data_IF_973138383700
#
_entry.id   IF_973138383700
#
_cell.length_a   1.000
_cell.length_b   1.000
_cell.length_c   1.000
_cell.angle_alpha   90.00
_cell.angle_beta   90.00
_cell.angle_gamma   90.00
#
_symmetry.space_group_name_H-M   'P 1'
#
loop_
_entity.id
_entity.type
_entity.pdbx_description
1 polymer ?
#
# COMPACT_ATOMS: atom_id res chain seq x y z
N UNK A 1 -16.30 10.55 12.42
CA UNK A 1 -16.53 10.73 14.20
C UNK A 1 -14.84 10.98 14.38
N UNK A 2 -14.23 10.95 15.72
CA UNK A 2 -12.91 11.33 16.38
C UNK A 2 -12.25 9.97 16.31
N UNK A 3 -11.27 10.61 14.61
CA UNK A 3 -10.28 9.83 14.56
C UNK A 3 -9.41 9.36 15.30
N UNK A 4 -9.24 7.93 15.46
CA UNK A 4 -8.53 6.92 16.35
C UNK A 4 -7.09 6.95 16.68
N UNK A 5 -6.30 7.65 17.73
CA UNK A 5 -4.94 7.82 18.13
C UNK A 5 -3.91 6.96 17.32
N UNK A 6 -4.34 5.63 17.48
CA UNK A 6 -4.26 4.44 17.44
C UNK A 6 -4.84 3.72 17.15
N UNK A 7 -4.65 2.36 16.09
CA UNK A 7 -4.75 1.14 15.99
C UNK A 7 -4.26 0.15 16.09
N UNK A 8 -4.31 -0.71 16.38
CA UNK A 8 -3.64 -2.47 16.19
C UNK A 8 -3.59 -2.87 14.60
N UNK A 9 -2.09 -3.37 14.19
CA UNK A 9 -2.09 -3.60 12.83
C UNK A 9 -3.17 -4.57 12.47
N UNK A 10 -3.49 -5.10 13.21
CA UNK A 10 -4.68 -6.55 13.35
C UNK A 10 -6.30 -5.95 12.94
N UNK A 11 -6.28 -4.91 13.47
CA UNK A 11 -7.21 -4.08 13.03
C UNK A 11 -7.49 -3.29 11.67
N UNK A 12 -6.66 -3.45 11.14
CA UNK A 12 -6.54 -2.71 9.93
C UNK A 12 -5.69 -3.61 8.61
N UNK A 13 -5.66 -5.40 9.24
CA UNK A 13 -4.94 -6.18 8.30
C UNK A 13 -6.47 -6.58 7.46
N UNK A 14 -6.62 -6.73 6.03
CA UNK A 14 -7.71 -7.05 5.94
C UNK A 14 -8.73 -5.45 4.87
N UNK A 15 -8.52 -4.48 5.88
CA UNK A 15 -9.09 -3.29 5.04
C UNK A 15 -9.09 -3.02 3.54
N UNK A 16 -9.95 -2.56 3.00
CA UNK A 16 -9.83 -1.90 1.83
C UNK A 16 -9.07 -0.64 1.42
N UNK A 17 -8.95 -0.95 0.06
CA UNK A 17 -7.64 0.30 -0.12
C UNK A 17 -7.95 0.69 -1.11
N UNK A 18 -8.93 2.30 -1.01
CA UNK A 18 -9.86 2.94 -2.39
C UNK A 18 -8.61 3.96 -2.66
N UNK A 19 -8.88 4.27 -4.16
CA UNK A 19 -9.23 6.04 -4.70
C UNK A 19 -10.27 7.16 -4.33
N UNK A 20 -9.71 7.98 -4.10
CA UNK A 20 -10.81 9.09 -3.93
C UNK A 20 -12.44 9.00 -4.23
N UNK A 21 -12.51 8.19 -5.32
CA UNK A 21 -13.89 8.34 -6.17
C UNK A 21 -14.33 6.95 -5.35
N UNK A 22 -13.84 6.33 -3.87
CA UNK A 22 -14.27 5.89 -3.44
C UNK A 22 -14.18 3.74 -4.34
N UNK A 23 -13.48 3.89 -5.08
CA UNK A 23 -13.31 2.56 -6.30
C UNK A 23 -12.30 2.31 -5.34
N UNK A 24 -12.01 0.23 -5.23
CA UNK A 24 -11.28 -0.57 -4.86
C UNK A 24 -10.38 -0.68 -5.41
N UNK A 25 -9.00 -0.51 -4.71
CA UNK A 25 -7.61 -0.60 -5.49
C UNK A 25 -7.62 -2.01 -5.24
N UNK A 26 -7.27 -2.09 -3.50
CA UNK A 26 -6.98 -3.22 -3.40
C UNK A 26 -7.74 -3.44 -2.06
N UNK A 27 -6.25 -4.57 -0.93
CA UNK A 27 -6.70 -5.08 0.16
C UNK A 27 -5.39 -4.67 0.88
N UNK A 28 -5.20 -4.03 2.40
CA UNK A 28 -4.52 -4.12 2.72
C UNK A 28 -3.57 -5.60 3.82
N UNK A 29 -2.65 -5.82 3.38
CA UNK A 29 -1.95 -7.52 3.53
C UNK A 29 -1.21 -7.32 5.00
N UNK A 30 -0.39 -6.41 4.61
CA UNK A 30 1.08 -6.66 5.93
C UNK A 30 1.84 -4.82 5.91
N UNK A 31 2.21 -4.83 7.18
CA UNK A 31 2.65 -3.57 7.42
C UNK A 31 4.25 -3.57 7.38
N UNK A 32 5.26 -2.98 6.61
CA UNK A 32 6.40 -3.69 7.13
C UNK A 32 7.24 -2.38 7.76
N UNK A 33 7.74 -3.04 9.02
CA UNK A 33 7.89 -1.99 10.06
C UNK A 33 9.83 -2.45 9.92
N UNK A 34 10.48 -1.02 10.44
CA UNK A 34 11.49 -0.53 10.12
C UNK A 34 12.26 -1.09 11.57
N UNK A 35 12.91 -2.08 11.42
CA UNK A 35 13.37 -2.77 12.91
C UNK A 35 14.21 -1.54 14.18
N UNK A 36 15.00 -0.33 12.89
CA UNK A 36 15.77 0.20 13.79
C UNK A 36 15.46 1.04 14.36
N UNK A 37 14.16 1.68 13.85
CA UNK A 37 13.38 3.22 14.51
C UNK A 37 11.75 2.16 15.02
N UNK A 38 11.53 1.52 14.74
CA UNK A 38 9.78 0.69 14.85
C UNK A 38 8.98 1.85 14.24
N UNK A 39 9.56 2.52 13.10
CA UNK A 39 8.35 3.29 11.82
C UNK A 39 8.24 2.34 10.92
N UNK A 40 6.68 2.44 10.49
CA UNK A 40 6.06 1.87 9.22
C UNK A 40 7.31 2.30 8.20
N UNK A 41 7.65 1.21 7.53
CA UNK A 41 8.42 2.26 6.27
C UNK A 41 6.94 2.08 4.99
N UNK A 42 6.51 1.08 4.34
CA UNK A 42 5.20 0.64 3.53
C UNK A 42 4.33 -0.11 3.64
N UNK A 43 3.27 -0.13 3.69
CA UNK A 43 1.95 -1.30 3.46
C UNK A 43 2.63 -1.76 2.37
N UNK A 44 2.10 -3.49 2.52
CA UNK A 44 1.90 -3.72 1.16
C UNK A 44 0.76 -4.49 1.04
N UNK A 45 -0.06 -4.30 -0.55
CA UNK A 45 -1.42 -4.45 -0.63
C UNK A 45 -1.57 -5.43 -2.04
N UNK A 46 -2.46 -6.35 -1.89
CA UNK A 46 -2.38 -7.08 -3.02
C UNK A 46 -3.93 -7.08 -3.57
N UNK A 47 -4.02 -7.29 -4.70
CA UNK A 47 -5.03 -6.69 -5.94
C UNK A 47 -5.96 -8.54 -5.86
N UNK A 48 -6.86 -8.51 -4.98
CA UNK A 48 -7.50 -9.53 -4.53
C UNK A 48 -8.79 -9.67 -5.49
N UNK A 49 -9.52 -8.24 -5.87
CA UNK A 49 -10.72 -8.34 -6.71
C UNK A 49 -10.69 -6.60 -7.03
N UNK A 50 -10.85 -6.54 -8.48
CA UNK A 50 -11.34 -4.91 -8.95
C UNK A 50 -10.64 -4.32 -10.34
N UNK A 51 -10.55 -3.53 -10.38
CA UNK A 51 -10.43 -2.90 -12.07
C UNK A 51 -9.30 -3.12 -12.38
N UNK A 52 -8.15 -2.97 -11.22
CA UNK A 52 -6.90 -3.08 -12.00
C UNK A 52 -6.16 -4.61 -11.93
N UNK A 53 -7.25 -5.65 -11.64
CA UNK A 53 -7.07 -6.70 -11.68
C UNK A 53 -7.06 -7.62 -13.07
N UNK A 54 -7.32 -7.05 -14.01
CA UNK A 54 -6.81 -7.21 -15.30
C UNK A 54 -5.69 -6.46 -15.72
N UNK A 55 -5.47 -5.23 -15.56
CA UNK A 55 -3.69 -4.66 -15.36
C UNK A 55 -3.03 -5.44 -15.09
N UNK A 56 -2.89 -5.78 -14.16
CA UNK A 56 -1.54 -5.97 -13.14
C UNK A 56 -1.11 -7.32 -12.54
N UNK A 57 -2.55 -8.62 -12.51
CA UNK A 57 -2.87 -9.88 -12.53
C UNK A 57 -2.66 -10.19 -11.00
N UNK A 58 -3.58 -11.60 -10.93
CA UNK A 58 -4.21 -11.91 -9.44
C UNK A 58 -3.12 -12.33 -8.28
N UNK A 59 -2.04 -12.28 -8.73
CA UNK A 59 -0.98 -12.89 -7.63
C UNK A 59 0.11 -11.55 -7.48
N UNK A 60 0.23 -10.34 -7.52
CA UNK A 60 0.99 -9.47 -7.80
C UNK A 60 1.01 -8.72 -6.08
N UNK A 61 1.31 -8.42 -5.22
CA UNK A 61 1.90 -7.26 -4.09
C UNK A 61 2.75 -6.38 -4.77
N UNK A 62 2.02 -4.82 -4.10
CA UNK A 62 2.25 -4.13 -4.01
C UNK A 62 2.59 -3.34 -3.16
N UNK A 63 4.28 -2.12 -3.08
CA UNK A 63 4.33 -1.62 -1.91
C UNK A 63 3.84 -0.52 -1.70
N UNK A 64 3.61 0.11 -0.82
CA UNK A 64 3.03 1.56 -0.82
C UNK A 64 3.52 2.32 0.42
N UNK A 65 4.25 3.64 0.52
CA UNK A 65 4.80 3.99 1.24
C UNK A 65 3.44 4.65 2.19
N UNK A 66 3.79 4.71 3.24
CA UNK A 66 2.99 4.21 4.63
C UNK A 66 2.33 5.82 4.51
N UNK A 67 3.09 6.95 4.11
CA UNK A 67 2.25 7.99 4.40
C UNK A 67 1.75 8.86 3.15
N UNK A 68 1.38 7.76 1.99
CA UNK A 68 0.44 8.45 1.44
C UNK A 68 -0.85 7.83 1.27
N UNK A 69 -0.82 6.48 2.16
CA UNK A 69 -2.32 5.98 3.23
C UNK A 69 -3.03 6.76 3.95
N UNK A 70 -4.34 7.40 3.54
CA UNK A 70 -4.93 8.07 4.81
C UNK A 70 -6.19 7.36 5.32
N UNK A 71 -6.34 7.17 6.43
CA UNK A 71 -7.39 6.71 7.20
C UNK A 71 -8.82 7.39 7.34
N UNK A 72 -9.83 6.26 6.41
CA UNK A 72 -10.65 6.80 6.46
C UNK A 72 -11.79 5.94 7.94
N UNK A 73 -11.53 5.98 9.18
CA UNK A 73 -12.03 5.02 9.90
C UNK A 73 -13.32 5.01 9.83
N UNK A 74 -14.33 6.15 9.45
CA UNK A 74 -15.63 5.76 9.82
C UNK A 74 -16.25 5.20 9.11
N UNK A 75 -15.09 4.27 7.47
CA UNK A 75 -15.57 3.41 6.71
C UNK A 75 -14.58 1.90 6.48
N UNK A 76 -13.94 2.04 7.87
CA UNK A 76 -12.78 1.04 7.85
C UNK A 76 -12.21 0.66 6.54
N UNK A 77 -11.49 1.97 5.77
CA UNK A 77 -10.88 1.98 4.69
C UNK A 77 -9.74 2.40 5.00
N UNK A 78 -8.55 2.62 3.88
CA UNK A 78 -7.69 3.41 3.27
C UNK A 78 -7.81 4.08 2.27
N UNK A 79 -7.50 5.74 1.76
CA UNK A 79 -7.40 6.23 0.70
C UNK A 79 -6.21 5.93 0.55
N UNK A 80 -5.97 5.70 -1.05
CA UNK A 80 -4.88 5.67 -2.01
C UNK A 80 -5.07 7.20 -3.00
N UNK A 81 -4.57 7.85 -2.59
CA UNK A 81 -4.71 9.54 -3.81
C UNK A 81 -3.63 9.40 -5.12
N UNK A 82 -3.30 8.73 -5.69
CA UNK A 82 -2.37 8.49 -6.69
C UNK A 82 -3.37 8.35 -7.91
N UNK A 83 -2.75 9.01 -9.52
CA UNK A 83 -3.45 8.35 -10.71
C UNK A 83 -3.23 6.86 -10.79
N UNK A 84 -4.22 6.65 -11.35
CA UNK A 84 -3.84 4.89 -11.94
C UNK A 84 -2.55 4.35 -12.53
N UNK A 85 -1.99 5.29 -13.75
CA UNK A 85 -1.04 4.78 -14.61
C UNK A 85 0.36 4.95 -13.23
N UNK A 86 -0.12 5.11 -11.97
CA UNK A 86 1.25 5.16 -11.24
C UNK A 86 0.79 3.80 -10.31
N UNK A 87 0.31 2.98 -10.36
CA UNK A 87 -0.37 2.34 -9.83
C UNK A 87 -0.31 1.18 -10.72
N UNK A 88 -0.47 1.13 -11.96
CA UNK A 88 0.05 0.52 -13.36
C UNK A 88 1.14 0.04 -13.15
N UNK A 89 2.37 1.36 -13.40
CA UNK A 89 3.46 1.42 -13.82
C UNK A 89 4.29 0.79 -12.27
N UNK A 90 3.52 0.72 -10.94
CA UNK A 90 4.00 0.73 -9.94
C UNK A 90 5.20 -0.87 -9.59
N UNK A 91 6.47 -0.85 -9.12
CA UNK A 91 6.73 -2.27 -9.01
C UNK A 91 6.59 -2.99 -8.10
N UNK A 92 5.61 -3.97 -8.73
CA UNK A 92 4.98 -4.86 -7.52
C UNK A 92 6.40 -6.16 -7.65
N UNK A 93 5.90 -7.51 -6.61
CA UNK A 93 6.60 -8.18 -6.27
C UNK A 93 5.67 -9.76 -6.08
N UNK A 94 6.19 -10.46 -6.44
CA UNK A 94 5.39 -12.04 -6.14
C UNK A 94 5.26 -12.32 -5.31
N UNK A 95 3.98 -13.11 -4.91
CA UNK A 95 3.18 -13.05 -3.70
C UNK A 95 4.31 -14.41 -2.85
N UNK A 96 4.77 -15.26 -3.99
CA UNK A 96 5.08 -16.30 -3.55
C UNK A 96 7.03 -16.16 -3.27
N UNK A 97 7.62 -15.28 -4.17
CA UNK A 97 8.85 -14.47 -3.84
C UNK A 97 8.93 -13.14 -3.47
N UNK A 98 8.87 -13.26 -1.99
CA UNK A 98 9.02 -11.88 -1.18
C UNK A 98 10.73 -11.46 -1.55
N UNK A 99 10.90 -10.20 -1.88
CA UNK A 99 12.06 -10.23 -2.24
C UNK A 99 13.10 -10.27 -0.37
N UNK A 100 14.43 -10.57 -0.64
CA UNK A 100 14.95 -10.61 0.45
C UNK A 100 15.03 -9.40 1.26
N UNK A 101 14.14 -9.75 2.83
CA UNK A 101 14.31 -8.53 3.34
C UNK A 101 15.66 -6.98 3.98
N UNK A 102 16.68 -8.20 3.43
CA UNK A 102 17.88 -7.34 4.09
C UNK A 102 18.32 -6.31 2.99
N UNK A 103 17.88 -6.48 1.45
CA UNK A 103 17.91 -5.29 0.77
C UNK A 103 17.16 -3.81 1.13
N UNK A 104 18.13 -2.83 1.54
CA UNK A 104 17.15 -1.60 1.31
C UNK A 104 17.50 -1.05 -0.17
N UNK A 105 17.85 -1.76 -1.36
CA UNK A 105 17.41 -1.96 -2.42
C UNK A 105 16.00 -1.34 -3.11
N UNK A 106 14.58 -2.41 -2.07
CA UNK A 106 13.83 -2.33 -2.50
C UNK A 106 13.13 -1.14 -1.95
N UNK A 107 13.23 -0.24 -0.84
CA UNK A 107 12.97 0.81 -0.14
C UNK A 107 13.29 2.17 -1.28
N UNK A 108 14.60 1.90 -1.21
CA UNK A 108 15.25 2.97 -2.19
C UNK A 108 14.66 3.21 -3.89
N UNK A 109 13.92 2.19 -4.23
CA UNK A 109 12.90 1.90 -5.74
C UNK A 109 12.00 2.45 -5.45
N UNK A 110 11.46 1.97 -4.07
CA UNK A 110 9.38 2.07 -3.86
C UNK A 110 9.60 4.01 -3.74
N UNK A 111 10.84 4.33 -3.03
CA UNK A 111 10.29 5.54 -2.70
C UNK A 111 10.69 6.70 -3.80
N UNK A 112 11.63 6.45 -4.75
CA UNK A 112 12.27 6.40 -5.49
C UNK A 112 10.90 6.75 -6.91
N UNK A 113 10.69 5.62 -6.71
CA UNK A 113 9.34 5.91 -7.97
C UNK A 113 8.00 6.51 -7.61
N UNK A 114 7.55 6.70 -6.16
CA UNK A 114 6.58 7.46 -5.73
C UNK A 114 6.77 8.96 -5.55
N UNK A 115 8.10 9.36 -4.98
CA UNK A 115 8.60 10.53 -5.05
C UNK A 115 8.53 11.42 -6.95
N UNK A 116 8.39 10.38 -7.50
CA UNK A 116 8.31 11.24 -9.04
C UNK A 116 7.10 11.64 -9.12
N UNK A 117 6.18 10.98 -8.63
CA UNK A 117 4.49 10.87 -8.65
C UNK A 117 3.49 12.05 -7.83
N UNK A 118 4.16 11.64 -6.97
CA UNK A 118 3.44 12.21 -5.55
C UNK A 118 4.23 13.51 -5.08
N UNK A 119 4.56 14.92 -5.57
CA UNK A 119 4.68 16.29 -5.08
C UNK A 119 4.20 16.37 -3.89
N UNK A 120 4.42 16.43 -2.68
CA UNK A 120 3.74 16.94 -1.47
C UNK A 120 2.77 18.36 -1.96
#
# INVERSE_FOLDING_TARGET
MAQPRLLSASTMMGDDVVNPQGEKLGTLKELMIRVDDGRIEYAVLSFDEGLLENLLGTNKLFAIPWQLLQLDADNHRFILDVDDEVLENAPGFDRDHWPDHSHSYWTSEIHGYYNRYVVG
#
